data_IF_543795992532
#
_entry.id   IF_543795992532
#
_cell.length_a   1.000
_cell.length_b   1.000
_cell.length_c   1.000
_cell.angle_alpha   90.00
_cell.angle_beta   90.00
_cell.angle_gamma   90.00
#
_symmetry.space_group_name_H-M   'P 1'
#
loop_
_entity.id
_entity.type
_entity.pdbx_description
1 polymer ?
#
# COMPACT_ATOMS: atom_id res chain seq x y z
N UNK A 1 5.18 2.07 1.37
CA UNK A 1 4.08 2.75 1.53
C UNK A 1 4.34 3.91 3.06
N UNK A 2 4.86 3.42 3.94
CA UNK A 2 4.79 4.09 5.29
C UNK A 2 5.72 5.26 5.18
N UNK A 3 6.65 5.62 4.30
CA UNK A 3 7.56 6.81 4.16
C UNK A 3 6.74 7.65 2.99
N UNK A 4 6.03 7.51 2.13
CA UNK A 4 5.95 7.73 0.84
C UNK A 4 4.37 8.74 1.49
N UNK A 5 3.82 8.89 2.51
CA UNK A 5 2.20 9.56 2.87
C UNK A 5 2.50 10.30 3.83
N UNK A 6 1.92 11.61 4.51
CA UNK A 6 2.14 12.18 5.17
C UNK A 6 1.03 11.62 6.51
N UNK A 7 0.18 10.83 5.85
CA UNK A 7 -0.92 9.99 6.62
C UNK A 7 -0.74 8.81 7.20
N UNK A 8 0.03 9.00 8.14
CA UNK A 8 0.61 7.53 9.29
C UNK A 8 -0.45 7.09 10.50
N UNK A 9 -1.10 7.78 10.75
CA UNK A 9 -1.91 7.38 11.97
C UNK A 9 -2.39 6.38 11.54
N UNK A 10 -3.34 5.86 10.60
CA UNK A 10 -4.40 5.06 10.69
C UNK A 10 -3.51 3.44 10.47
N UNK A 11 -2.19 3.64 9.43
CA UNK A 11 -1.11 2.34 9.24
C UNK A 11 -0.95 2.14 10.39
N UNK A 12 -0.38 3.26 11.22
CA UNK A 12 0.27 2.55 12.86
C UNK A 12 -0.51 2.28 13.56
N UNK A 13 -1.62 3.27 13.35
CA UNK A 13 -2.98 2.09 14.31
C UNK A 13 -3.52 1.12 14.43
N UNK A 14 -3.53 0.48 12.59
CA UNK A 14 -4.50 -0.81 12.37
C UNK A 14 -3.14 -1.90 12.53
N UNK A 15 -1.99 -1.65 12.55
CA UNK A 15 -0.61 -2.79 12.93
C UNK A 15 -0.68 -2.72 14.00
N UNK A 16 -1.01 -2.33 15.36
CA UNK A 16 -0.72 -2.18 16.58
C UNK A 16 0.06 -1.60 16.94
N UNK A 17 0.44 0.17 16.75
CA UNK A 17 0.77 0.92 16.93
C UNK A 17 1.90 0.99 17.03
N UNK A 18 2.98 0.39 16.02
CA UNK A 18 4.07 0.38 15.63
C UNK A 18 4.13 1.35 14.14
N UNK A 19 5.45 1.87 13.81
CA UNK A 19 6.21 2.49 12.78
C UNK A 19 6.72 1.54 11.69
N UNK A 20 6.81 2.08 10.83
CA UNK A 20 7.60 0.65 9.92
C UNK A 20 8.88 0.57 10.35
N UNK A 21 9.14 1.21 11.20
CA UNK A 21 11.41 1.64 11.43
C UNK A 21 10.83 0.08 12.69
N UNK A 22 9.68 0.30 13.16
CA UNK A 22 9.43 -0.67 14.97
C UNK A 22 9.46 -1.54 14.54
N UNK A 23 8.67 -2.24 13.69
CA UNK A 23 7.97 -3.52 13.18
C UNK A 23 7.74 -3.80 11.76
N UNK A 24 8.30 -4.00 11.11
CA UNK A 24 8.64 -3.73 9.30
C UNK A 24 7.50 -5.13 9.19
N UNK A 25 7.84 -6.13 9.81
CA UNK A 25 6.93 -7.77 9.93
C UNK A 25 5.34 -7.16 9.73
N UNK A 26 5.48 -6.51 10.66
CA UNK A 26 3.60 -6.24 10.86
C UNK A 26 3.06 -5.60 10.01
N UNK A 27 3.64 -4.91 9.16
CA UNK A 27 3.02 -4.29 7.83
C UNK A 27 3.28 -5.35 6.77
N UNK A 28 4.24 -5.98 6.26
CA UNK A 28 4.58 -7.02 5.14
C UNK A 28 3.41 -8.07 5.65
N UNK A 29 2.94 -8.51 6.59
CA UNK A 29 1.77 -9.44 6.56
C UNK A 29 0.24 -8.70 5.63
N UNK A 30 0.40 -7.29 5.40
CA UNK A 30 -0.59 -6.95 4.97
C UNK A 30 -0.31 -5.91 3.23
N UNK A 31 0.61 -6.68 2.57
CA UNK A 31 1.08 -5.80 1.71
C UNK A 31 0.78 -6.58 0.75
N UNK A 32 -0.06 -5.82 -0.40
CA UNK A 32 -0.39 -6.74 -1.49
C UNK A 32 0.53 -7.26 -2.65
N UNK A 33 1.51 -6.46 -2.42
CA UNK A 33 2.68 -7.03 -3.56
C UNK A 33 3.51 -8.35 -3.19
N UNK A 34 2.83 -8.98 -2.08
CA UNK A 34 2.75 -10.43 -1.55
C UNK A 34 1.78 -11.46 -1.99
N UNK A 35 0.86 -11.04 -2.29
CA UNK A 35 -0.48 -11.57 -3.07
C UNK A 35 -0.55 -11.23 -4.43
N UNK A 36 -0.58 -10.51 -5.39
CA UNK A 36 -0.44 -10.56 -6.67
C UNK A 36 -0.38 -11.51 -7.44
N UNK A 37 0.28 -13.20 -7.36
CA UNK A 37 -0.39 -14.38 -7.87
C UNK A 37 -1.72 -14.54 -7.85
N UNK A 38 -2.32 -14.17 -6.72
CA UNK A 38 -3.92 -14.53 -6.26
C UNK A 38 -4.65 -13.90 -6.92
N UNK A 39 -4.53 -12.26 -8.29
CA UNK A 39 -5.31 -11.58 -8.20
C UNK A 39 -5.41 -12.62 -10.16
N UNK A 40 -6.83 -12.49 -9.99
CA UNK A 40 -7.63 -13.54 -11.19
C UNK A 40 -8.83 -12.71 -11.91
N UNK A 41 -9.21 -11.24 -11.44
CA UNK A 41 -10.34 -10.42 -11.76
C UNK A 41 -9.96 -9.00 -12.80
N UNK A 42 -10.54 -8.43 -13.84
CA UNK A 42 -9.76 -7.58 -14.02
C UNK A 42 -10.69 -6.36 -13.05
N UNK A 43 -9.33 -5.53 -13.21
CA UNK A 43 -9.58 -4.64 -12.48
C UNK A 43 -9.17 -2.99 -12.98
N UNK A 44 -10.21 -2.01 -12.51
CA UNK A 44 -10.15 -0.70 -12.94
C UNK A 44 -9.28 0.17 -11.82
N UNK A 45 -8.19 0.32 -12.01
CA UNK A 45 -7.19 1.09 -10.98
C UNK A 45 -7.76 2.87 -11.43
N UNK A 46 -8.11 3.45 -10.29
CA UNK A 46 -8.53 5.19 -10.57
C UNK A 46 -7.41 5.52 -9.14
N UNK A 47 -6.67 6.59 -9.96
CA UNK A 47 -5.34 7.35 -8.85
C UNK A 47 -5.16 8.92 -8.84
N UNK A 48 -5.17 9.02 -8.05
CA UNK A 48 -4.98 10.85 -7.72
C UNK A 48 -4.24 11.20 -7.95
N UNK A 49 -3.05 11.90 -8.86
CA UNK A 49 -1.86 12.37 -8.84
C UNK A 49 -1.13 13.55 -7.98
N UNK A 50 -2.44 13.85 -6.77
CA UNK A 50 -2.17 14.59 -5.96
C UNK A 50 -2.48 14.54 -4.42
N UNK A 51 -2.98 12.92 -4.21
CA UNK A 51 -3.24 12.24 -3.03
C UNK A 51 -1.68 11.74 -2.20
N UNK A 52 -1.69 13.04 -1.12
CA UNK A 52 -0.28 12.77 -0.35
C UNK A 52 -0.70 11.64 0.57
N UNK A 53 -1.83 11.07 0.93
CA UNK A 53 -2.21 10.14 1.83
C UNK A 53 -2.21 8.55 1.38
N UNK A 54 -2.16 8.31 -0.35
CA UNK A 54 -1.97 7.69 -1.24
C UNK A 54 -1.08 7.57 -2.31
N UNK A 55 0.35 7.73 -2.67
CA UNK A 55 1.24 7.95 -3.79
C UNK A 55 0.58 7.65 -4.81
N UNK A 56 0.73 8.44 -6.12
CA UNK A 56 0.05 7.70 -7.25
C UNK A 56 0.92 6.09 -8.02
N UNK A 57 2.41 6.48 -7.07
CA UNK A 57 3.11 5.05 -7.22
C UNK A 57 2.41 3.62 -6.84
N UNK A 58 1.56 3.85 -5.66
CA UNK A 58 0.84 2.76 -5.69
C UNK A 58 -0.45 2.04 -6.58
N UNK A 59 -0.83 2.61 -7.55
CA UNK A 59 -1.64 2.52 -8.31
C UNK A 59 -1.17 2.23 -9.37
N UNK A 60 0.03 2.87 -9.67
CA UNK A 60 0.82 2.56 -11.02
C UNK A 60 1.49 1.19 -10.89
N UNK A 61 1.62 1.14 -9.77
CA UNK A 61 2.02 -0.30 -9.23
C UNK A 61 1.26 -1.66 -9.29
N UNK A 62 -0.01 -1.02 -9.09
CA UNK A 62 -1.13 -2.47 -9.34
C UNK A 62 -1.48 -2.50 -10.48
N UNK A 63 -1.29 -1.74 -11.43
CA UNK A 63 -2.29 -1.53 -13.01
C UNK A 63 -0.97 -2.05 -13.49
N UNK A 64 0.19 -1.90 -13.25
CA UNK A 64 1.70 -2.68 -13.57
C UNK A 64 1.87 -4.08 -13.42
N UNK A 65 1.38 -4.54 -12.28
CA UNK A 65 1.25 -6.00 -11.54
C UNK A 65 0.16 -6.61 -12.07
N UNK A 66 -1.19 -6.18 -13.01
CA UNK A 66 -1.52 -7.01 -13.87
C UNK A 66 -1.66 -7.05 -15.20
N UNK A 67 -0.52 -6.59 -15.88
CA UNK A 67 -0.04 -6.98 -17.62
C UNK A 67 0.50 -8.16 -17.32
#
# INVERSE_FOLDING_TARGET
MGYSTEELFFTEHDVGNYTVYDNPSAYEVYNPVNYVANWTQPMLIIVGAHDYRVPETQGIGAFTALQ
#
